data_IF_949970703385
#
_entry.id   IF_949970703385
#
_cell.length_a   1.000
_cell.length_b   1.000
_cell.length_c   1.000
_cell.angle_alpha   90.00
_cell.angle_beta   90.00
_cell.angle_gamma   90.00
#
_symmetry.space_group_name_H-M   'P 1'
#
loop_
_entity.id
_entity.type
_entity.pdbx_description
1 polymer ?
#
# COMPACT_ATOMS: atom_id res chain seq x y z
N UNK A 1 28.58 35.83 -43.70
CA UNK A 1 27.33 36.49 -44.06
C UNK A 1 26.46 35.51 -45.54
N UNK A 2 25.60 34.78 -45.30
CA UNK A 2 24.77 34.04 -45.79
C UNK A 2 23.59 33.87 -45.32
N UNK A 3 22.59 33.94 -44.92
CA UNK A 3 21.35 33.67 -44.92
C UNK A 3 20.83 32.38 -44.79
N UNK A 4 19.97 31.93 -43.61
CA UNK A 4 18.86 31.38 -43.48
C UNK A 4 17.88 30.05 -44.01
N UNK A 5 17.74 29.04 -43.70
CA UNK A 5 16.89 28.34 -43.38
C UNK A 5 16.26 27.12 -42.46
N UNK A 6 15.79 28.02 -41.73
CA UNK A 6 15.35 27.21 -40.64
C UNK A 6 14.00 26.56 -40.89
N UNK A 7 13.75 25.07 -41.25
CA UNK A 7 13.09 24.24 -41.23
C UNK A 7 11.78 24.22 -39.96
N UNK A 8 10.58 24.47 -40.38
CA UNK A 8 9.69 24.85 -39.37
C UNK A 8 8.84 23.58 -39.01
N UNK A 9 9.18 23.03 -37.50
CA UNK A 9 8.19 21.97 -37.22
C UNK A 9 7.06 22.97 -36.35
N UNK A 10 5.92 22.50 -37.00
CA UNK A 10 4.88 23.23 -36.06
C UNK A 10 4.76 22.35 -34.86
N UNK A 11 4.64 23.68 -34.04
CA UNK A 11 4.19 23.64 -32.33
C UNK A 11 3.00 23.66 -32.27
N UNK A 12 2.40 22.26 -32.23
CA UNK A 12 1.12 22.38 -31.40
C UNK A 12 0.70 21.54 -30.75
N UNK A 13 0.68 21.07 -29.66
CA UNK A 13 -0.50 20.25 -28.52
C UNK A 13 -0.56 20.97 -27.72
N UNK A 14 -1.22 22.02 -27.44
CA UNK A 14 -1.66 22.25 -26.30
C UNK A 14 -2.02 22.00 -24.88
N UNK A 15 -1.51 20.74 -24.23
CA UNK A 15 -2.43 20.02 -23.03
C UNK A 15 -2.17 21.19 -21.87
N UNK A 16 -3.43 21.60 -20.54
CA UNK A 16 -3.43 22.36 -20.10
C UNK A 16 -3.44 21.49 -18.78
N UNK A 17 -2.42 22.74 -17.60
CA UNK A 17 -2.40 22.45 -16.06
C UNK A 17 -3.26 21.32 -15.71
N UNK A 18 -2.75 20.84 -14.52
CA UNK A 18 -3.07 19.80 -13.32
C UNK A 18 -2.42 19.19 -11.97
N UNK A 19 -2.18 20.43 -11.23
CA UNK A 19 -1.37 19.70 -9.99
C UNK A 19 -0.28 18.45 -9.95
N UNK A 20 1.13 19.18 -9.76
CA UNK A 20 1.82 20.07 -8.11
C UNK A 20 1.58 19.66 -7.41
N UNK A 21 1.05 18.61 -6.38
CA UNK A 21 1.04 19.41 -5.20
C UNK A 21 2.24 18.62 -4.63
N UNK A 22 3.31 19.42 -3.97
CA UNK A 22 4.14 19.08 -2.67
C UNK A 22 3.12 19.14 -1.77
N UNK A 23 3.92 18.29 -0.99
CA UNK A 23 4.03 18.26 0.49
C UNK A 23 2.87 18.98 1.87
N UNK A 24 2.72 17.89 2.57
CA UNK A 24 2.18 18.29 4.22
C UNK A 24 0.77 18.64 3.76
N UNK A 25 0.14 17.41 4.24
CA UNK A 25 -0.60 17.58 5.85
C UNK A 25 -0.67 16.99 7.00
N UNK A 26 0.21 17.94 7.44
CA UNK A 26 -0.21 18.17 9.10
C UNK A 26 -0.98 18.61 9.72
N UNK A 27 -2.23 17.45 9.64
CA UNK A 27 -3.71 17.88 10.02
C UNK A 27 -3.55 16.65 11.52
N UNK A 28 -3.22 17.44 12.52
CA UNK A 28 -3.51 17.11 13.78
C UNK A 28 -5.26 17.44 13.48
N UNK A 29 -5.74 16.98 13.50
CA UNK A 29 -7.34 16.83 13.50
C UNK A 29 -8.25 15.27 13.76
N UNK A 30 -8.76 15.24 14.88
CA UNK A 30 -9.29 14.72 15.37
C UNK A 30 -10.63 14.15 14.17
N UNK A 31 -10.75 13.27 13.89
CA UNK A 31 -11.01 12.88 12.61
C UNK A 31 -12.62 12.04 14.04
N UNK A 32 -13.56 12.97 14.05
CA UNK A 32 -15.03 12.48 14.78
C UNK A 32 -15.81 12.11 13.29
N UNK A 33 -16.36 11.14 12.92
CA UNK A 33 -17.45 10.70 12.59
C UNK A 33 -17.11 10.70 10.83
N UNK A 34 -16.31 9.95 10.27
CA UNK A 34 -16.83 9.40 9.15
C UNK A 34 -17.95 8.74 8.23
N UNK A 35 -18.40 8.70 7.52
CA UNK A 35 -19.77 8.13 7.26
C UNK A 35 -20.11 6.82 8.00
N UNK A 36 -20.77 6.59 8.55
CA UNK A 36 -20.75 4.96 8.43
C UNK A 36 -21.32 4.03 7.58
N UNK A 37 -19.85 3.38 7.03
CA UNK A 37 -19.67 2.63 6.58
C UNK A 37 -19.85 1.03 7.64
N UNK A 38 -21.17 0.54 6.95
CA UNK A 38 -21.27 -0.96 7.43
C UNK A 38 -19.83 -1.34 8.35
N UNK A 39 -20.07 -1.70 9.28
CA UNK A 39 -18.87 -2.38 10.27
C UNK A 39 -18.21 -3.72 9.52
N UNK A 40 -16.74 -3.22 8.86
CA UNK A 40 -16.11 -4.05 7.68
C UNK A 40 -15.39 -4.37 9.07
N UNK A 41 -15.83 -6.09 8.53
CA UNK A 41 -15.15 -6.77 9.88
C UNK A 41 -14.39 -6.84 9.73
N UNK A 42 -13.30 -6.79 10.68
CA UNK A 42 -12.15 -6.28 11.08
C UNK A 42 -11.16 -5.83 12.03
N UNK A 43 -9.87 -6.08 12.34
CA UNK A 43 -9.25 -5.97 13.88
C UNK A 43 -8.89 -3.99 13.85
N UNK A 44 -9.23 -3.06 14.63
CA UNK A 44 -8.55 -2.02 14.69
C UNK A 44 -7.07 -2.10 15.91
N UNK A 45 -6.11 -1.31 15.57
CA UNK A 45 -4.86 -1.70 15.74
C UNK A 45 -4.88 0.02 15.83
N UNK A 46 -4.87 0.17 17.18
CA UNK A 46 -4.17 1.24 17.85
C UNK A 46 -2.72 1.30 18.18
N UNK A 47 -1.75 2.32 17.84
CA UNK A 47 -0.50 2.50 18.56
C UNK A 47 -0.38 4.00 18.95
N UNK A 48 0.46 3.61 20.10
CA UNK A 48 0.26 4.98 21.03
C UNK A 48 1.69 5.75 20.13
N UNK A 49 1.40 7.01 19.67
CA UNK A 49 2.76 7.46 18.88
C UNK A 49 3.59 8.02 19.56
N UNK A 50 3.69 8.33 21.31
CA UNK A 50 4.93 8.25 22.02
C UNK A 50 5.64 7.19 22.18
N UNK A 51 4.74 6.19 22.88
CA UNK A 51 5.73 4.67 23.53
C UNK A 51 5.38 3.07 22.60
N UNK A 52 4.45 3.54 21.97
CA UNK A 52 4.19 2.47 21.10
C UNK A 52 3.89 1.77 21.55
N UNK A 53 2.72 1.69 22.64
CA UNK A 53 1.66 0.52 22.81
C UNK A 53 0.75 0.59 22.07
N UNK A 54 0.37 -0.61 22.06
CA UNK A 54 -0.42 -1.54 20.59
C UNK A 54 -1.92 -1.68 21.92
N UNK A 55 -3.03 -1.49 21.41
CA UNK A 55 -4.10 -1.61 21.53
C UNK A 55 -5.16 -2.33 20.27
N UNK A 56 -5.59 -3.41 20.50
CA UNK A 56 -6.63 -4.15 19.43
C UNK A 56 -7.97 -4.21 19.79
N UNK A 57 -8.83 -3.87 19.01
CA UNK A 57 -10.21 -3.66 18.77
C UNK A 57 -11.22 -4.65 18.03
N UNK A 58 -11.11 -5.64 18.03
CA UNK A 58 -11.67 -6.57 16.85
C UNK A 58 -13.71 -7.01 16.68
N UNK A 59 -14.15 -6.93 18.12
CA UNK A 59 -15.90 -6.39 17.92
C UNK A 59 -16.37 -5.34 18.25
N UNK A 60 -15.54 -4.36 19.04
CA UNK A 60 -16.16 -3.03 19.68
C UNK A 60 -15.20 -1.86 19.03
N UNK A 61 -15.75 -1.19 18.92
CA UNK A 61 -15.06 0.05 18.63
C UNK A 61 -14.72 0.64 19.83
N UNK A 62 -13.24 1.22 19.45
CA UNK A 62 -12.55 1.80 21.00
C UNK A 62 -13.72 2.75 21.12
N UNK A 63 -12.97 3.33 22.61
CA UNK A 63 -13.47 4.75 23.18
C UNK A 63 -12.98 5.86 22.74
N UNK A 64 -14.32 6.76 22.31
CA UNK A 64 -13.64 8.02 21.72
C UNK A 64 -12.16 8.56 22.52
N UNK A 65 -12.13 8.81 23.86
CA UNK A 65 -11.24 9.14 24.65
C UNK A 65 -10.56 8.02 25.25
N UNK A 66 -9.57 7.50 24.25
CA UNK A 66 -8.53 6.29 24.76
C UNK A 66 -7.06 6.99 25.14
N UNK A 67 -7.01 6.69 26.45
CA UNK A 67 -5.45 7.54 26.73
C UNK A 67 -4.73 6.20 26.86
N UNK A 68 -2.97 6.29 26.43
CA UNK A 68 -1.96 5.29 26.78
C UNK A 68 -1.89 5.09 28.28
N UNK A 69 -2.09 4.05 28.86
CA UNK A 69 -1.63 3.90 30.26
C UNK A 69 -0.45 3.48 30.47
N UNK A 70 0.55 3.49 29.66
CA UNK A 70 1.74 3.43 30.14
C UNK A 70 2.66 5.09 29.72
N UNK A 71 2.27 5.70 28.94
CA UNK A 71 2.83 7.20 29.17
C UNK A 71 1.83 8.45 29.33
N UNK A 72 0.41 7.79 29.23
CA UNK A 72 -0.56 9.20 29.59
C UNK A 72 -1.01 9.91 28.14
N UNK A 73 -0.39 9.62 27.04
CA UNK A 73 -0.68 10.29 25.69
C UNK A 73 -2.01 10.01 25.46
N UNK A 74 -2.78 11.16 24.53
CA UNK A 74 -4.10 10.11 23.56
C UNK A 74 -3.79 10.25 22.14
N UNK A 75 -2.58 10.69 21.71
CA UNK A 75 -2.84 10.28 20.20
C UNK A 75 -1.98 8.94 19.98
N UNK A 76 -2.72 8.73 18.78
CA UNK A 76 -2.64 6.96 18.08
C UNK A 76 -2.56 6.92 17.00
N UNK A 77 -1.67 6.16 15.91
CA UNK A 77 -1.47 5.65 15.07
C UNK A 77 -2.70 4.57 14.91
N UNK A 78 -3.68 4.31 13.97
CA UNK A 78 -4.61 3.49 13.64
C UNK A 78 -4.33 2.89 12.40
N UNK A 79 -4.46 1.51 12.37
CA UNK A 79 -4.22 0.53 11.14
C UNK A 79 -5.69 -0.17 11.32
N UNK A 80 -6.43 -0.58 10.49
CA UNK A 80 -7.46 -1.36 10.44
C UNK A 80 -7.15 -2.37 9.23
N UNK A 81 -7.65 -3.52 9.93
CA UNK A 81 -7.24 -4.86 9.19
C UNK A 81 -8.64 -5.90 9.34
N UNK A 82 -8.97 -5.29 7.60
CA UNK A 82 -10.50 -6.71 7.54
C UNK A 82 -10.11 -7.62 7.42
N UNK A 83 -11.17 -8.67 8.05
CA UNK A 83 -11.21 -10.28 8.09
C UNK A 83 -11.40 -10.88 6.41
N UNK A 84 -12.17 -10.10 6.06
CA UNK A 84 -12.14 -10.55 4.57
C UNK A 84 -11.73 -9.46 3.62
N UNK A 85 -10.37 -9.48 2.81
CA UNK A 85 -9.69 -8.72 2.01
C UNK A 85 -9.78 -9.27 0.86
N UNK A 86 -11.18 -9.48 0.03
CA UNK A 86 -11.85 -9.95 -1.39
C UNK A 86 -10.12 -9.75 -2.49
N UNK A 87 -9.30 -8.47 -1.92
CA UNK A 87 -8.42 -8.10 -3.53
C UNK A 87 -7.39 -8.84 -2.29
N UNK A 88 -6.81 -8.56 -0.77
CA UNK A 88 -5.55 -9.89 -0.77
C UNK A 88 -6.07 -11.10 -0.87
N UNK A 89 -7.15 -12.00 -1.12
CA UNK A 89 -7.19 -13.06 -1.72
C UNK A 89 -7.07 -13.62 -3.05
N UNK A 90 -7.74 -12.28 -3.87
CA UNK A 90 -7.29 -12.36 -5.43
C UNK A 90 -5.61 -12.22 -5.49
N UNK A 91 -5.13 -11.61 -5.10
CA UNK A 91 -4.10 -11.34 -5.05
C UNK A 91 -2.77 -12.68 -4.58
N UNK A 92 -3.33 -13.63 -3.57
CA UNK A 92 -3.08 -14.71 -3.07
C UNK A 92 -3.15 -15.47 -4.52
N UNK A 93 -4.07 -15.70 -4.61
CA UNK A 93 -4.84 -16.95 -5.47
C UNK A 93 -3.85 -16.69 -6.99
N UNK A 94 -3.75 -15.00 -7.18
CA UNK A 94 -2.96 -14.78 -8.77
C UNK A 94 -1.39 -15.01 -8.35
N UNK A 95 -0.67 -15.01 -7.45
CA UNK A 95 0.63 -15.02 -7.03
C UNK A 95 0.85 -16.10 -6.37
N UNK A 96 0.38 -16.86 -5.87
CA UNK A 96 0.93 -18.13 -5.39
C UNK A 96 1.31 -19.16 -6.68
N UNK A 97 2.48 -19.61 -6.55
CA UNK A 97 3.33 -20.22 -7.31
C UNK A 97 2.83 -21.70 -6.86
N UNK A 98 2.26 -22.50 -7.91
CA UNK A 98 1.85 -23.96 -7.56
C UNK A 98 3.10 -24.72 -7.63
N UNK A 99 3.29 -25.06 -5.99
CA UNK A 99 4.22 -25.91 -5.81
C UNK A 99 4.19 -27.38 -5.92
N UNK A 100 3.11 -27.91 -6.41
CA UNK A 100 3.03 -29.54 -6.69
C UNK A 100 4.56 -29.89 -7.49
N UNK A 101 5.09 -30.87 -6.52
CA UNK A 101 6.32 -31.42 -6.64
C UNK A 101 6.00 -32.47 -7.94
N UNK A 102 4.84 -32.69 -8.56
CA UNK A 102 4.51 -33.68 -9.80
C UNK A 102 4.05 -32.65 -11.08
N UNK A 103 3.92 -31.89 -10.86
CA UNK A 103 3.80 -30.38 -12.07
C UNK A 103 5.27 -31.00 -12.84
N UNK A 104 5.16 -31.45 -14.12
CA UNK A 104 6.16 -31.86 -15.39
C UNK A 104 6.72 -30.03 -15.78
N UNK A 105 6.05 -29.29 -15.14
CA UNK A 105 6.35 -27.70 -15.67
C UNK A 105 7.87 -27.70 -15.17
N UNK A 106 8.95 -28.31 -14.50
CA UNK A 106 10.52 -28.21 -14.71
C UNK A 106 10.67 -29.18 -16.11
N UNK A 107 11.12 -27.97 -17.13
CA UNK A 107 11.59 -27.96 -18.26
C UNK A 107 12.93 -27.76 -17.89
N UNK A 108 13.60 -28.57 -16.99
CA UNK A 108 15.29 -28.60 -16.87
C UNK A 108 15.69 -30.38 -17.41
N UNK A 109 16.78 -30.19 -18.19
CA UNK A 109 17.14 -31.34 -18.40
C UNK A 109 18.35 -31.36 -17.93
N UNK A 110 18.97 -32.53 -17.58
CA UNK A 110 20.60 -33.20 -17.05
C UNK A 110 21.37 -32.20 -18.19
N UNK A 111 21.30 -31.53 -19.15
CA UNK A 111 21.92 -31.33 -19.83
C UNK A 111 22.11 -29.16 -19.71
N UNK A 112 21.28 -28.87 -19.63
CA UNK A 112 20.94 -27.23 -18.82
C UNK A 112 22.22 -27.12 -18.22
N UNK A 113 21.84 -28.18 -16.82
CA UNK A 113 22.59 -28.31 -15.69
C UNK A 113 24.23 -28.28 -16.22
N UNK A 114 24.75 -28.95 -16.95
CA UNK A 114 25.89 -29.02 -17.25
C UNK A 114 26.43 -28.34 -17.96
N UNK A 115 25.39 -26.91 -18.92
CA UNK A 115 26.09 -26.03 -19.27
C UNK A 115 26.36 -24.80 -17.99
N UNK A 116 25.46 -24.98 -17.18
CA UNK A 116 26.03 -23.96 -16.41
C UNK A 116 27.14 -24.14 -15.40
N UNK A 117 27.75 -25.19 -15.49
CA UNK A 117 29.20 -26.07 -14.79
C UNK A 117 30.63 -25.34 -15.36
N UNK A 118 30.30 -24.79 -16.93
CA UNK A 118 31.23 -24.68 -17.39
C UNK A 118 31.69 -22.97 -17.70
N UNK A 119 31.53 -22.15 -16.73
CA UNK A 119 31.90 -21.15 -16.26
C UNK A 119 33.31 -20.72 -16.24
#
# INVERSE_FOLDING_TARGET
>A
MREESIEQRPAEESIPEGARAAEEQNSSGMVAGGPAMEPAQGVLTLVCFTCGKEYFFADQNPPEEITCEKCGNTVFRSFFTPINDEVADDFRDSTERDMTPDSTATDTTASDIIDLNNF
#
